data_IF_373686566869
#
_entry.id   IF_373686566869
#
_cell.length_a   1.000
_cell.length_b   1.000
_cell.length_c   1.000
_cell.angle_alpha   90.00
_cell.angle_beta   90.00
_cell.angle_gamma   90.00
#
_symmetry.space_group_name_H-M   'P 1'
#
loop_
_entity.id
_entity.type
_entity.pdbx_description
1 polymer ?
#
# COMPACT_ATOMS: atom_id res chain seq x y z
N UNK A 1 -2.45 20.26 -17.45
CA UNK A 1 -2.89 18.98 -17.74
C UNK A 1 -2.14 17.90 -17.74
N UNK A 2 -2.20 16.92 -17.08
CA UNK A 2 -0.70 15.74 -17.39
C UNK A 2 -0.55 15.30 -18.26
N UNK A 3 0.48 15.20 -19.25
CA UNK A 3 1.23 15.15 -20.44
C UNK A 3 0.53 13.49 -20.77
N UNK A 4 -0.15 13.78 -21.60
CA UNK A 4 -0.47 11.78 -22.00
C UNK A 4 0.51 11.33 -22.68
N UNK A 5 1.93 12.22 -23.04
CA UNK A 5 2.76 10.91 -23.50
C UNK A 5 3.57 11.04 -22.67
N UNK A 6 3.75 10.73 -21.43
CA UNK A 6 3.82 10.30 -20.57
C UNK A 6 3.11 8.71 -19.70
N UNK A 7 1.97 8.29 -20.28
CA UNK A 7 1.37 7.29 -19.66
C UNK A 7 1.94 6.29 -21.14
N UNK A 8 2.65 5.15 -20.32
CA UNK A 8 3.19 3.89 -21.03
C UNK A 8 1.63 2.82 -21.89
N UNK A 9 1.56 2.73 -23.11
CA UNK A 9 0.28 2.07 -23.90
C UNK A 9 0.37 0.93 -22.70
N UNK A 10 -0.79 0.11 -22.67
CA UNK A 10 -1.31 -1.15 -22.43
C UNK A 10 -0.59 -2.43 -22.71
N UNK A 11 -0.37 -3.05 -21.94
CA UNK A 11 0.64 -4.61 -22.65
C UNK A 11 -0.37 -5.07 -23.56
N UNK A 12 0.93 -5.89 -24.55
CA UNK A 12 -0.13 -6.47 -26.03
C UNK A 12 -0.35 -7.81 -25.51
N UNK A 13 -1.34 -8.20 -25.35
CA UNK A 13 -2.44 -9.56 -25.32
C UNK A 13 -1.88 -10.41 -25.05
N UNK A 14 -0.26 -10.75 -26.22
CA UNK A 14 0.68 -11.70 -26.14
C UNK A 14 1.68 -12.38 -25.17
N UNK A 15 1.74 -11.28 -23.95
CA UNK A 15 2.53 -10.92 -22.93
C UNK A 15 2.34 -11.86 -21.45
N UNK A 16 1.26 -12.51 -22.04
CA UNK A 16 0.91 -12.87 -19.83
C UNK A 16 1.57 -13.59 -19.04
N UNK A 17 2.83 -14.72 -19.80
CA UNK A 17 3.45 -14.86 -19.06
C UNK A 17 4.72 -13.84 -18.43
N UNK A 18 4.81 -12.93 -19.05
CA UNK A 18 5.94 -11.61 -18.51
C UNK A 18 5.04 -10.49 -17.88
N UNK A 19 3.72 -10.32 -18.08
CA UNK A 19 2.70 -9.87 -17.01
C UNK A 19 2.77 -10.50 -15.44
N UNK A 20 2.12 -11.83 -15.90
CA UNK A 20 2.11 -12.47 -14.40
C UNK A 20 3.57 -12.76 -13.46
N UNK A 21 4.77 -12.76 -14.52
CA UNK A 21 5.93 -12.58 -13.82
C UNK A 21 6.50 -11.23 -12.88
N UNK A 22 5.90 -10.42 -13.84
CA UNK A 22 5.79 -8.82 -13.21
C UNK A 22 4.58 -8.53 -12.05
N UNK A 23 3.77 -9.31 -12.32
CA UNK A 23 2.83 -9.07 -10.91
C UNK A 23 3.25 -9.94 -9.92
N UNK A 24 3.73 -10.90 -10.08
CA UNK A 24 4.21 -11.64 -8.96
C UNK A 24 5.63 -11.08 -8.08
N UNK A 25 7.08 -10.50 -8.92
CA UNK A 25 7.37 -9.28 -8.83
C UNK A 25 6.96 -8.46 -8.03
N UNK A 26 6.01 -7.44 -8.14
CA UNK A 26 5.01 -6.56 -7.57
C UNK A 26 4.66 -6.59 -6.05
N UNK A 27 4.01 -7.81 -6.12
CA UNK A 27 3.46 -8.31 -4.80
C UNK A 27 4.29 -8.98 -3.75
N UNK A 28 5.00 -9.63 -4.47
CA UNK A 28 6.15 -10.23 -3.53
C UNK A 28 7.01 -9.45 -3.18
N UNK A 29 7.74 -8.31 -3.83
CA UNK A 29 8.28 -7.49 -3.98
C UNK A 29 8.12 -6.44 -2.83
N UNK A 30 6.83 -6.35 -2.61
CA UNK A 30 6.42 -5.41 -1.58
C UNK A 30 6.36 -5.73 -0.09
N UNK A 31 6.37 -7.40 -0.49
CA UNK A 31 6.52 -8.13 1.28
C UNK A 31 7.25 -8.79 1.78
N UNK A 32 8.46 -8.16 0.52
CA UNK A 32 10.10 -8.69 0.40
C UNK A 32 10.60 -7.25 1.10
N UNK A 33 10.31 -6.13 0.98
CA UNK A 33 10.76 -5.23 1.06
C UNK A 33 10.28 -4.64 2.73
N UNK A 34 8.56 -4.73 2.95
CA UNK A 34 8.34 -4.85 3.86
C UNK A 34 8.81 -5.61 4.91
N UNK A 35 9.17 -6.90 4.97
CA UNK A 35 9.63 -7.94 6.16
C UNK A 35 11.05 -7.37 6.34
N UNK A 36 11.90 -6.45 5.42
CA UNK A 36 13.36 -6.38 5.38
C UNK A 36 13.33 -5.14 6.21
N UNK A 37 12.52 -3.95 5.56
CA UNK A 37 12.20 -2.94 7.02
C UNK A 37 11.60 -3.26 8.01
N UNK A 38 10.69 -3.61 8.24
CA UNK A 38 10.46 -3.57 9.83
C UNK A 38 11.36 -3.33 10.74
N UNK A 39 12.07 -4.15 10.65
CA UNK A 39 13.19 -4.16 11.73
C UNK A 39 14.01 -2.85 11.88
N UNK A 40 13.95 -1.58 11.05
CA UNK A 40 14.56 -0.83 10.84
C UNK A 40 13.74 0.85 10.87
N UNK A 41 12.15 0.45 10.94
CA UNK A 41 11.48 0.85 11.23
C UNK A 41 11.87 2.24 12.09
N UNK A 42 10.93 3.39 12.17
CA UNK A 42 11.58 4.38 13.05
C UNK A 42 12.86 5.03 13.56
N UNK A 43 13.94 4.32 12.75
CA UNK A 43 14.99 4.46 13.46
C UNK A 43 16.11 5.33 12.38
N UNK A 44 16.97 6.18 13.02
CA UNK A 44 17.82 6.99 11.93
C UNK A 44 18.72 5.91 11.05
N UNK A 45 19.41 6.55 10.16
CA UNK A 45 20.59 5.61 9.60
C UNK A 45 21.85 5.78 10.75
N UNK A 46 22.21 6.38 11.58
CA UNK A 46 23.09 6.25 12.31
C UNK A 46 22.69 5.15 13.44
N UNK A 47 21.69 4.63 13.83
CA UNK A 47 21.07 3.95 14.61
C UNK A 47 21.13 2.51 14.34
N UNK A 48 20.85 2.46 12.32
CA UNK A 48 20.74 0.96 12.00
C UNK A 48 22.15 0.73 11.64
N UNK A 49 23.27 1.83 11.24
CA UNK A 49 25.05 1.67 11.25
C UNK A 49 25.39 0.97 12.40
N UNK A 50 24.89 1.90 13.81
CA UNK A 50 25.68 0.93 14.97
C UNK A 50 24.70 -0.45 15.75
N UNK A 51 23.58 -0.78 14.94
CA UNK A 51 23.30 -1.76 15.38
C UNK A 51 23.94 -3.11 14.36
N UNK A 52 23.73 -2.85 12.95
CA UNK A 52 23.76 -3.94 11.89
C UNK A 52 25.27 -3.69 10.87
N UNK A 53 25.90 -2.54 10.75
CA UNK A 53 26.48 -2.08 9.67
C UNK A 53 25.52 -1.48 8.57
N UNK A 54 25.29 -1.61 7.69
CA UNK A 54 24.46 -1.66 6.48
C UNK A 54 23.60 -3.00 6.56
N UNK A 55 22.23 -2.94 6.90
CA UNK A 55 21.69 -3.70 6.28
C UNK A 55 21.80 -4.48 4.81
N UNK A 56 21.98 -5.57 3.95
CA UNK A 56 22.03 -6.46 3.17
C UNK A 56 21.17 -7.26 3.02
N UNK A 57 20.35 -7.96 4.16
CA UNK A 57 19.06 -9.18 3.85
C UNK A 57 18.31 -8.81 5.25
N UNK A 58 17.79 -10.15 5.75
CA UNK A 58 17.29 -10.01 7.06
C UNK A 58 18.04 -10.09 7.85
N UNK A 59 17.49 -9.14 9.11
CA UNK A 59 18.22 -8.78 10.39
C UNK A 59 17.02 -9.63 11.25
N UNK A 60 15.90 -9.49 11.17
CA UNK A 60 15.33 -10.58 11.87
C UNK A 60 15.37 -11.98 11.65
N UNK A 61 15.12 -12.87 12.95
CA UNK A 61 15.08 -14.37 12.84
C UNK A 61 13.62 -15.06 12.39
N UNK A 62 12.90 -14.62 12.36
CA UNK A 62 11.52 -14.74 11.61
C UNK A 62 10.96 -13.84 10.81
N UNK A 63 11.88 -13.19 9.71
CA UNK A 63 10.88 -12.07 8.83
C UNK A 63 9.63 -12.52 8.26
N UNK A 64 8.85 -11.63 8.20
CA UNK A 64 7.96 -11.67 7.85
C UNK A 64 6.98 -10.32 7.38
N UNK A 65 5.67 -10.03 6.26
CA UNK A 65 5.47 -8.99 5.95
C UNK A 65 4.25 -8.41 7.39
N UNK A 66 4.12 -7.38 7.24
CA UNK A 66 3.72 -6.51 8.78
C UNK A 66 2.35 -6.00 8.05
N UNK A 67 1.34 -4.89 8.62
CA UNK A 67 0.35 -4.26 8.13
C UNK A 67 0.75 -3.97 6.95
N UNK A 68 1.77 -3.55 5.80
CA UNK A 68 2.14 -3.33 4.48
C UNK A 68 1.10 -4.31 3.70
N UNK A 69 2.24 -5.63 4.11
CA UNK A 69 1.60 -7.09 3.21
C UNK A 69 0.04 -7.16 3.42
N UNK A 70 -0.07 -7.29 4.79
CA UNK A 70 -1.65 -7.59 5.42
C UNK A 70 -2.64 -6.86 4.30
N UNK A 71 -2.64 -5.33 4.58
CA UNK A 71 -3.69 -4.27 4.01
C UNK A 71 -3.32 -4.53 2.38
N UNK A 72 -2.20 -4.54 1.98
CA UNK A 72 -2.00 -4.70 0.31
C UNK A 72 -2.98 -6.14 -0.24
N UNK A 73 -2.88 -7.23 0.35
CA UNK A 73 -3.48 -8.54 0.77
C UNK A 73 -5.49 -8.34 0.72
N UNK A 74 -5.78 -7.39 1.52
CA UNK A 74 -7.02 -6.93 1.92
C UNK A 74 -7.45 -5.73 0.71
N UNK A 75 -6.77 -5.30 0.23
CA UNK A 75 -6.97 -4.28 -0.97
C UNK A 75 -6.88 -5.25 -2.27
N UNK A 76 -6.02 -5.59 -2.38
CA UNK A 76 -6.28 -6.88 -3.99
C UNK A 76 -7.30 -7.68 -3.75
N UNK A 77 -7.61 -7.89 -2.66
CA UNK A 77 -8.61 -9.27 -2.74
C UNK A 77 -10.01 -8.64 -3.04
N UNK A 78 -10.20 -7.32 -2.76
CA UNK A 78 -10.94 -6.50 -2.64
C UNK A 78 -11.31 -6.00 -4.25
N UNK A 79 -10.27 -5.85 -4.52
CA UNK A 79 -10.18 -4.99 -5.74
C UNK A 79 -10.50 -6.47 -7.01
N UNK A 80 -9.38 -7.60 -6.97
CA UNK A 80 -9.79 -8.83 -7.30
C UNK A 80 -11.66 -9.12 -7.46
N UNK A 81 -12.53 -8.97 -6.51
CA UNK A 81 -13.62 -9.08 -6.55
C UNK A 81 -14.76 -8.14 -7.20
N UNK A 82 -14.23 -7.18 -7.31
CA UNK A 82 -15.04 -5.86 -7.86
C UNK A 82 -14.30 -5.14 -9.27
N UNK A 83 -13.38 -5.46 -9.17
CA UNK A 83 -12.87 -4.99 -10.33
C UNK A 83 -12.62 -3.53 -10.45
N UNK A 84 -12.74 -3.21 -12.45
CA UNK A 84 -13.15 -1.64 -12.15
C UNK A 84 -14.12 -0.97 -11.89
N UNK A 85 -15.09 -1.64 -11.34
CA UNK A 85 -16.55 -1.42 -11.35
C UNK A 85 -16.82 -1.06 -9.13
N UNK A 86 -15.40 -1.44 -8.46
CA UNK A 86 -14.93 -0.61 -7.30
C UNK A 86 -15.77 0.31 -6.81
N UNK A 87 -16.55 0.53 -5.87
CA UNK A 87 -16.74 1.65 -5.19
C UNK A 87 -16.79 2.16 -4.10
N UNK A 88 -16.88 3.01 -3.29
CA UNK A 88 -16.61 3.57 -2.11
C UNK A 88 -17.87 2.76 -0.85
N UNK A 89 -18.56 2.59 -1.53
CA UNK A 89 -19.55 1.91 -1.13
C UNK A 89 -18.87 0.38 -0.38
N UNK A 90 -18.47 -0.37 -1.58
CA UNK A 90 -17.69 -1.90 -1.37
C UNK A 90 -16.69 -1.36 -0.62
N UNK A 91 -15.99 -0.82 -0.88
CA UNK A 91 -14.77 -0.78 0.59
C UNK A 91 -15.29 -0.62 1.74
N UNK A 92 -16.05 0.52 1.96
CA UNK A 92 -16.67 0.99 3.19
C UNK A 92 -17.20 -0.27 3.95
N UNK A 93 -18.15 -0.87 3.18
CA UNK A 93 -18.42 -2.24 3.77
C UNK A 93 -17.92 -3.19 3.95
N UNK A 94 -16.36 -3.16 3.37
CA UNK A 94 -15.39 -4.35 3.58
C UNK A 94 -14.46 -4.19 4.48
N UNK A 95 -14.31 -2.96 4.98
CA UNK A 95 -13.95 -2.16 6.31
C UNK A 95 -14.75 -2.56 7.10
N UNK A 96 -16.14 -2.42 7.19
CA UNK A 96 -16.62 -2.56 8.44
C UNK A 96 -16.92 -3.96 8.63
N UNK A 97 -16.91 -4.81 7.38
CA UNK A 97 -17.35 -6.10 7.56
C UNK A 97 -16.10 -7.31 8.35
N UNK A 98 -14.95 -6.68 8.05
CA UNK A 98 -13.47 -7.49 7.48
C UNK A 98 -12.97 -6.99 8.81
N UNK A 99 -12.59 -5.61 9.32
CA UNK A 99 -11.76 -4.66 10.39
C UNK A 99 -12.87 -3.84 11.61
N UNK A 100 -13.25 -2.95 11.39
CA UNK A 100 -14.00 -2.12 11.87
C UNK A 100 -15.06 -3.09 12.77
N UNK A 101 -15.86 -3.93 12.83
CA UNK A 101 -16.70 -3.97 13.92
C UNK A 101 -16.81 -5.41 13.93
N UNK A 102 -14.87 -6.03 14.16
CA UNK A 102 -14.26 -7.09 15.08
C UNK A 102 -14.43 -6.36 16.25
N UNK A 103 -15.29 -7.65 17.17
CA UNK A 103 -15.04 -7.41 18.76
C UNK A 103 -13.46 -6.99 19.24
N UNK A 104 -12.46 -7.30 18.62
CA UNK A 104 -11.14 -7.39 18.68
C UNK A 104 -10.43 -6.37 17.96
N UNK A 105 -10.12 -5.09 18.79
CA UNK A 105 -9.34 -4.50 18.02
C UNK A 105 -9.24 -3.19 19.06
N UNK A 106 -8.13 -1.69 18.69
CA UNK A 106 -7.45 -1.61 17.78
C UNK A 106 -6.32 -3.32 18.05
N UNK A 107 -5.98 -3.28 16.27
CA UNK A 107 -4.98 -4.46 15.75
C UNK A 107 -3.90 -4.09 16.21
N UNK A 108 -2.82 -4.85 16.73
CA UNK A 108 -1.41 -4.40 17.14
C UNK A 108 -1.25 -4.32 15.17
N UNK A 109 -0.29 -3.22 15.36
CA UNK A 109 0.70 -3.21 14.06
C UNK A 109 0.29 -1.73 13.47
N UNK A 110 -1.30 -1.71 13.62
CA UNK A 110 -2.17 -1.08 13.42
C UNK A 110 -1.65 0.45 13.15
N UNK A 111 -1.40 0.92 11.90
CA UNK A 111 -1.03 2.72 11.76
C UNK A 111 -1.90 3.74 12.11
N UNK A 112 -1.12 4.87 11.99
CA UNK A 112 -2.14 6.07 13.07
C UNK A 112 -3.34 6.16 12.15
N UNK A 113 -3.24 6.45 11.04
CA UNK A 113 -4.71 6.07 9.91
C UNK A 113 -5.23 5.54 9.89
N UNK A 114 -4.87 4.05 10.05
CA UNK A 114 -6.28 2.84 10.37
C UNK A 114 -7.16 3.04 11.70
N UNK A 115 -6.27 3.76 12.60
CA UNK A 115 -6.60 3.88 14.39
C UNK A 115 -7.59 5.04 13.92
N UNK A 116 -7.46 6.16 13.19
CA UNK A 116 -8.06 7.15 13.24
C UNK A 116 -9.64 6.65 12.08
N UNK A 117 -9.48 6.10 11.20
CA UNK A 117 -10.43 5.59 10.33
C UNK A 117 -11.44 4.82 10.88
N UNK A 118 -10.83 3.73 12.47
CA UNK A 118 -11.79 2.98 12.59
C UNK A 118 -12.26 3.59 13.54
N UNK A 119 -11.68 4.21 14.25
CA UNK A 119 -12.33 5.02 15.53
C UNK A 119 -13.78 5.87 14.92
N UNK A 120 -13.49 6.76 13.79
CA UNK A 120 -14.23 6.99 12.76
C UNK A 120 -15.60 6.51 12.26
N UNK A 121 -15.26 5.08 11.84
CA UNK A 121 -16.47 4.05 11.54
C UNK A 121 -16.94 3.31 12.57
N UNK A 122 -16.28 3.62 13.92
CA UNK A 122 -17.07 2.61 15.05
C UNK A 122 -18.31 4.02 15.35
N UNK A 123 -17.92 5.56 15.52
CA UNK A 123 -19.09 6.57 15.67
C UNK A 123 -19.90 6.37 14.54
N UNK A 124 -20.13 5.86 13.74
CA UNK A 124 -20.83 5.52 12.46
C UNK A 124 -20.26 7.13 11.76
N UNK A 125 -19.56 7.30 11.16
CA UNK A 125 -19.37 8.40 10.28
C UNK A 125 -18.87 7.59 8.80
N UNK A 126 -19.39 7.62 7.86
CA UNK A 126 -19.43 6.98 6.56
C UNK A 126 -18.23 7.86 6.05
N UNK A 127 -17.58 7.56 4.90
CA UNK A 127 -16.65 7.51 4.02
C UNK A 127 -17.29 9.05 2.76
N UNK A 128 -16.47 9.76 2.80
CA UNK A 128 -14.98 10.46 3.16
C UNK A 128 -15.01 11.14 4.57
N UNK A 129 -15.99 10.87 5.06
CA UNK A 129 -15.90 11.69 6.39
C UNK A 129 -15.35 10.97 7.49
N UNK A 130 -15.02 9.59 7.64
CA UNK A 130 -14.08 8.39 8.24
C UNK A 130 -12.60 8.73 8.33
N UNK A 131 -12.39 9.54 6.91
CA UNK A 131 -10.83 9.65 6.43
C UNK A 131 -10.88 11.19 7.11
N UNK A 132 -11.34 11.80 7.29
CA UNK A 132 -10.93 13.29 8.23
C UNK A 132 -10.91 13.48 9.85
N UNK A 133 -9.47 13.02 9.37
CA UNK A 133 -8.61 13.06 10.56
C UNK A 133 -7.30 12.83 10.79
N UNK A 134 -6.32 13.50 11.83
CA UNK A 134 -5.07 14.38 11.80
C UNK A 134 -4.09 13.41 10.75
N UNK A 135 -3.98 11.83 10.73
CA UNK A 135 -3.39 11.34 10.29
C UNK A 135 -3.69 10.76 8.40
N UNK A 136 -4.64 11.67 8.12
CA UNK A 136 -5.04 10.70 6.76
C UNK A 136 -4.44 11.17 5.65
N UNK A 137 -3.02 12.18 5.90
CA UNK A 137 -2.08 12.30 4.82
C UNK A 137 -0.56 11.11 5.39
N UNK A 138 -1.06 10.25 6.22
CA UNK A 138 -0.13 8.69 6.03
C UNK A 138 0.25 7.79 5.21
N UNK A 139 1.13 7.30 4.66
CA UNK A 139 1.91 6.01 3.83
C UNK A 139 0.58 5.00 3.66
N UNK A 140 -0.14 4.95 4.92
CA UNK A 140 -0.86 3.85 4.75
C UNK A 140 -1.77 3.34 3.53
N UNK A 141 -2.28 4.12 2.86
CA UNK A 141 -2.93 3.70 1.43
C UNK A 141 -1.56 3.86 0.20
N UNK A 142 -0.25 4.62 0.44
CA UNK A 142 1.10 3.64 -0.43
C UNK A 142 1.49 2.45 -0.27
N UNK A 143 1.19 2.26 1.01
CA UNK A 143 1.84 0.92 1.07
C UNK A 143 0.80 -0.32 0.65
N UNK A 144 -0.22 -0.10 0.78
CA UNK A 144 -1.11 -1.18 -0.49
C UNK A 144 -1.23 -0.59 -1.64
N UNK A 145 -1.01 0.35 -2.46
CA UNK A 145 -1.09 0.44 -3.37
C UNK A 145 -0.92 0.07 -4.71
N UNK A 146 0.11 -0.97 -4.42
CA UNK A 146 0.71 -1.81 -5.39
C UNK A 146 -0.63 -2.88 -7.02
N UNK A 147 -1.48 -3.40 -5.68
CA UNK A 147 -2.51 -4.50 -6.45
C UNK A 147 -3.17 -3.22 -7.52
N UNK A 148 -3.32 -2.31 -7.22
CA UNK A 148 -4.25 -1.96 -7.99
C UNK A 148 -3.53 -1.20 -9.47
N UNK A 149 -2.01 -1.17 -9.28
CA UNK A 149 -0.65 -0.78 -10.29
C UNK A 149 -0.89 -2.14 -11.31
N UNK A 150 -1.18 -3.70 -10.72
CA UNK A 150 -0.75 -4.94 -11.06
C UNK A 150 -2.42 -5.14 -11.64
N UNK A 151 -3.26 -4.43 -11.20
CA UNK A 151 -4.71 -4.84 -11.99
C UNK A 151 -4.62 -4.10 -13.17
N UNK A 152 -4.37 -2.65 -13.02
CA UNK A 152 -4.72 -1.77 -13.96
C UNK A 152 -3.01 -1.66 -14.61
N UNK A 153 -2.50 -2.44 -15.34
CA UNK A 153 -1.40 -2.84 -16.08
C UNK A 153 -1.07 -1.87 -17.26
N UNK A 154 -0.63 -1.26 -18.03
CA UNK A 154 -0.31 -0.02 -18.47
C UNK A 154 -1.58 0.95 -18.63
N UNK A 155 -2.41 0.92 -17.52
CA UNK A 155 -3.12 1.87 -17.47
C UNK A 155 -2.96 2.70 -16.05
N UNK A 156 -2.07 4.09 -15.95
CA UNK A 156 -1.42 4.72 -14.40
C UNK A 156 -2.90 5.04 -13.73
N UNK A 157 -3.61 6.37 -15.38
CA UNK A 157 -4.81 6.54 -14.75
C UNK A 157 -5.87 6.05 -14.06
N UNK A 158 -5.84 4.67 -14.72
CA UNK A 158 -6.96 3.94 -13.65
C UNK A 158 -6.81 3.40 -12.49
N UNK A 159 -5.25 2.97 -12.45
CA UNK A 159 -4.51 2.57 -11.42
C UNK A 159 -4.68 3.49 -9.83
N UNK A 160 -4.63 4.71 -10.41
CA UNK A 160 -4.88 6.09 -9.63
C UNK A 160 -6.11 6.30 -9.17
N UNK A 161 -7.14 6.65 -10.06
CA UNK A 161 -8.76 6.21 -9.92
C UNK A 161 -9.07 4.91 -8.45
N UNK A 162 -8.71 4.27 -9.63
CA UNK A 162 -8.92 3.17 -8.33
C UNK A 162 -8.60 3.24 -6.91
N UNK A 163 -7.39 3.51 -6.97
CA UNK A 163 -6.77 3.67 -5.66
C UNK A 163 -7.21 4.94 -4.66
N UNK A 164 -7.29 5.84 -5.57
CA UNK A 164 -8.20 6.83 -4.73
C UNK A 164 -9.45 6.49 -4.15
N UNK A 165 -10.20 5.99 -4.93
CA UNK A 165 -11.60 5.13 -4.56
C UNK A 165 -11.67 4.08 -3.10
N UNK A 166 -10.08 3.06 -2.88
CA UNK A 166 -10.19 2.61 -1.80
C UNK A 166 -9.89 3.51 -0.72
N UNK A 167 -8.75 4.95 -0.58
CA UNK A 167 -8.10 5.48 0.01
C UNK A 167 -9.34 6.24 0.65
N UNK A 168 -10.66 6.58 -0.16
CA UNK A 168 -10.96 7.48 0.05
C UNK A 168 -12.01 7.16 1.95
N UNK A 169 -11.93 6.16 2.60
CA UNK A 169 -12.37 5.49 3.66
C UNK A 169 -11.36 5.97 4.60
N UNK A 170 -10.18 6.07 4.56
CA UNK A 170 -8.98 5.93 5.18
C UNK A 170 -7.85 7.20 5.06
N UNK A 171 -8.36 7.69 4.10
CA UNK A 171 -7.24 8.84 3.38
C UNK A 171 -7.89 10.04 2.83
N UNK A 172 -7.03 11.36 3.08
CA UNK A 172 -7.03 12.24 1.95
C UNK A 172 -6.25 13.06 1.51
N UNK A 173 -6.01 14.26 0.44
CA UNK A 173 -5.15 14.80 0.70
C UNK A 173 -3.88 14.37 -0.12
N UNK A 174 -3.24 14.60 0.82
CA UNK A 174 -1.59 13.89 0.84
C UNK A 174 -1.26 12.67 0.18
N UNK A 175 -2.19 11.92 1.33
CA UNK A 175 -2.37 10.31 1.66
C UNK A 175 -2.89 9.69 0.25
N UNK A 176 -3.85 10.57 -0.27
CA UNK A 176 -4.34 10.00 -1.35
C UNK A 176 -3.48 10.12 -2.77
N UNK A 177 -3.46 10.98 -3.10
CA UNK A 177 -1.99 11.49 -3.79
C UNK A 177 -0.70 10.52 -3.66
N UNK A 178 -0.34 10.03 -2.67
CA UNK A 178 0.91 9.19 -2.14
C UNK A 178 0.73 7.73 -2.65
N UNK A 179 -0.69 7.44 -2.19
CA UNK A 179 -1.32 5.61 -3.05
C UNK A 179 -1.28 5.87 -4.69
N UNK A 180 -1.94 7.12 -4.88
CA UNK A 180 -2.11 7.09 -6.35
C UNK A 180 -0.72 7.68 -7.01
N UNK A 181 0.55 8.28 -6.69
CA UNK A 181 1.48 8.17 -7.70
C UNK A 181 2.18 6.70 -7.48
N UNK A 182 2.19 5.77 -6.35
CA UNK A 182 2.49 4.38 -6.46
C UNK A 182 1.78 3.67 -7.31
N UNK A 183 -0.17 3.67 -7.36
CA UNK A 183 -0.58 2.34 -7.78
C UNK A 183 -0.57 2.62 -9.54
N UNK A 184 0.47 4.61 -9.73
CA UNK A 184 0.41 4.83 -11.13
C UNK A 184 2.15 4.02 -11.53
N UNK A 185 2.98 4.05 -11.13
CA UNK A 185 3.94 3.81 -10.86
C UNK A 185 4.41 1.99 -11.05
N UNK A 186 3.65 1.85 -10.59
CA UNK A 186 3.91 0.21 -10.53
C UNK A 186 2.99 -0.28 -12.08
N UNK A 187 1.85 0.63 -12.01
CA UNK A 187 1.08 0.50 -13.07
C UNK A 187 1.95 0.34 -14.73
N UNK A 188 2.80 1.73 -14.76
CA UNK A 188 3.79 2.29 -16.09
C UNK A 188 5.00 0.54 -16.00
N UNK A 189 5.23 -0.03 -14.73
CA UNK A 189 5.86 -0.44 -14.43
C UNK A 189 6.00 -2.27 -15.27
N UNK A 190 4.61 -2.34 -14.52
CA UNK A 190 4.05 -3.30 -14.91
C UNK A 190 4.12 -3.96 -17.01
N UNK A 191 3.77 -2.53 -17.51
CA UNK A 191 3.68 -2.23 -18.54
C UNK A 191 4.85 -2.27 -19.52
N UNK A 192 6.34 -2.56 -18.93
CA UNK A 192 7.41 -2.44 -19.31
C UNK A 192 8.58 -1.11 -19.47
N UNK A 193 7.81 -0.23 -19.07
CA UNK A 193 8.38 1.10 -18.84
C UNK A 193 9.63 1.33 -18.21
N UNK A 194 10.88 1.96 -18.84
CA UNK A 194 11.37 2.28 -18.26
C UNK A 194 11.68 3.17 -17.15
N UNK A 195 12.50 3.27 -15.95
CA UNK A 195 12.31 4.00 -14.78
C UNK A 195 12.09 5.28 -14.72
N UNK A 196 12.72 6.09 -15.66
CA UNK A 196 12.07 7.52 -16.04
C UNK A 196 10.59 7.70 -15.97
N UNK A 197 10.04 6.80 -17.09
CA UNK A 197 8.80 6.63 -17.47
C UNK A 197 7.73 6.42 -16.54
N UNK A 198 8.09 5.15 -15.39
CA UNK A 198 7.27 4.91 -14.06
C UNK A 198 7.51 6.15 -13.53
N UNK A 199 8.48 7.24 -13.11
CA UNK A 199 8.73 8.04 -11.91
C UNK A 199 7.79 9.45 -12.76
N UNK A 200 7.68 9.32 -14.18
CA UNK A 200 6.95 10.46 -15.13
C UNK A 200 5.54 10.31 -14.74
N UNK A 201 4.95 8.43 -14.99
CA UNK A 201 3.78 7.98 -14.62
C UNK A 201 2.98 8.74 -13.40
N UNK A 202 3.69 8.12 -12.40
CA UNK A 202 3.76 8.84 -10.66
C UNK A 202 3.35 10.17 -10.92
N UNK A 203 4.21 11.27 -11.48
CA UNK A 203 4.03 12.32 -11.35
C UNK A 203 2.72 13.26 -11.90
N UNK A 204 2.37 12.64 -13.22
CA UNK A 204 1.21 12.66 -14.02
C UNK A 204 0.12 12.76 -13.44
N UNK A 205 -0.31 11.80 -12.47
CA UNK A 205 -1.73 12.00 -11.44
C UNK A 205 -1.72 12.38 -10.20
N UNK A 206 -0.77 13.22 -9.74
CA UNK A 206 -0.62 14.30 -8.69
C UNK A 206 -0.48 15.57 -8.54
N UNK A 207 -1.52 16.37 -8.40
CA UNK A 207 -1.19 17.84 -8.42
C UNK A 207 0.20 17.91 -8.50
N UNK A 208 0.82 18.99 -9.30
CA UNK A 208 1.79 19.49 -9.56
C UNK A 208 2.45 20.40 -8.53
N UNK A 209 1.63 20.90 -7.70
CA UNK A 209 1.32 21.91 -6.35
C UNK A 209 1.82 21.07 -5.49
N UNK A 210 1.11 19.64 -5.16
CA UNK A 210 1.50 19.24 -4.14
C UNK A 210 2.63 18.80 -3.43
N UNK A 211 2.63 18.57 -2.11
CA UNK A 211 3.78 18.43 -1.07
C UNK A 211 4.43 16.83 -1.61
N UNK A 212 3.80 15.77 -2.04
CA UNK A 212 4.19 14.65 -2.73
C UNK A 212 4.49 14.68 -3.74
N UNK A 213 4.05 15.51 -5.01
CA UNK A 213 4.95 16.05 -6.44
C UNK A 213 6.05 16.65 -6.06
N UNK A 214 6.01 17.39 -5.22
CA UNK A 214 7.88 18.37 -5.05
C UNK A 214 8.34 17.58 -4.53
N UNK A 215 8.25 16.90 -3.35
CA UNK A 215 9.01 15.98 -2.37
C UNK A 215 9.24 14.78 -3.43
N UNK A 216 8.89 14.28 -4.43
CA UNK A 216 9.38 13.54 -5.42
C UNK A 216 9.91 14.21 -6.30
N UNK A 217 10.04 15.26 -6.71
CA UNK A 217 10.25 15.80 -7.76
C UNK A 217 12.36 16.13 -7.11
N UNK A 218 11.90 16.22 -5.80
CA UNK A 218 13.45 16.52 -5.06
C UNK A 218 14.00 15.10 -5.13
N UNK A 219 13.49 14.23 -4.59
CA UNK A 219 14.13 12.60 -4.72
C UNK A 219 14.78 12.36 -5.74
N UNK A 220 14.06 12.54 -6.78
CA UNK A 220 14.35 11.89 -8.02
C UNK A 220 15.53 12.98 -9.33
N UNK A 221 15.82 13.86 -8.09
CA UNK A 221 16.55 14.88 -9.42
C UNK A 221 17.75 14.31 -8.56
N UNK A 222 17.84 14.20 -7.14
CA UNK A 222 19.42 13.94 -6.79
C UNK A 222 19.42 12.35 -6.46
N UNK A 223 18.67 11.25 -7.26
CA UNK A 223 18.48 10.16 -6.79
C UNK A 223 20.30 9.70 -7.82
N UNK A 224 20.66 10.09 -8.83
CA UNK A 224 22.06 9.78 -9.06
C UNK A 224 23.24 10.34 -8.04
N UNK A 225 22.92 10.69 -6.90
CA UNK A 225 23.82 10.84 -5.78
C UNK A 225 23.96 9.83 -4.51
N UNK A 226 23.01 8.89 -4.91
CA UNK A 226 22.57 7.93 -3.97
C UNK A 226 21.47 8.27 -2.83
N UNK A 227 21.75 6.97 -1.58
CA UNK A 227 21.11 7.37 -0.43
C UNK A 227 20.78 8.39 -0.05
N UNK A 228 22.07 8.55 0.54
CA UNK A 228 22.33 10.02 1.39
C UNK A 228 21.74 10.89 0.88
N UNK A 229 21.77 11.41 -0.33
CA UNK A 229 21.26 12.84 -1.07
C UNK A 229 19.97 12.63 -1.11
N UNK A 230 19.38 11.50 -1.99
CA UNK A 230 17.62 11.19 -1.58
C UNK A 230 17.08 11.67 0.03
N UNK A 231 17.87 11.15 0.55
CA UNK A 231 17.31 11.55 2.07
C UNK A 231 17.38 12.39 2.77
N UNK A 232 18.52 13.41 2.36
CA UNK A 232 19.04 14.86 2.56
C UNK A 232 17.76 15.29 1.91
N UNK A 233 17.66 15.12 0.72
CA UNK A 233 16.50 16.06 -0.22
C UNK A 233 14.83 15.59 0.50
N UNK A 234 14.59 14.87 0.82
CA UNK A 234 12.94 14.51 1.29
C UNK A 234 13.14 14.70 2.96
N UNK A 235 14.20 14.12 3.59
CA UNK A 235 13.18 14.01 5.22
C UNK A 235 13.27 15.08 5.67
N UNK A 236 12.00 15.90 6.60
CA UNK A 236 12.31 17.30 7.34
C UNK A 236 12.83 16.78 8.70
N UNK A 237 13.70 17.17 9.05
CA UNK A 237 13.87 16.60 10.01
C UNK A 237 13.54 17.73 11.58
N UNK A 238 13.35 16.82 12.56
CA UNK A 238 12.56 17.43 13.31
C UNK A 238 11.25 17.22 13.34
N UNK A 239 10.64 16.71 12.22
CA UNK A 239 9.29 16.16 11.96
C UNK A 239 8.90 14.71 12.55
N UNK A 240 8.32 14.80 13.81
CA UNK A 240 8.13 13.61 14.65
C UNK A 240 7.71 12.21 13.84
N UNK A 241 6.64 12.68 13.08
CA UNK A 241 5.85 11.62 12.31
C UNK A 241 6.98 10.77 11.41
N UNK A 242 6.93 9.92 11.14
CA UNK A 242 7.96 8.84 9.87
C UNK A 242 7.01 8.32 9.28
N UNK A 243 5.61 8.77 9.23
CA UNK A 243 4.69 8.14 8.48
C UNK A 243 3.86 8.23 7.56
N UNK A 244 4.62 9.82 6.52
CA UNK A 244 3.66 10.98 6.01
C UNK A 244 4.18 10.31 4.51
N UNK A 245 3.00 10.27 3.40
CA UNK A 245 2.71 10.17 2.23
C UNK A 245 4.13 10.48 1.44
N UNK A 246 3.86 11.85 1.70
CA UNK A 246 5.17 12.53 0.57
C UNK A 246 6.06 12.69 1.01
N UNK A 247 6.76 11.82 2.31
CA UNK A 247 8.52 11.68 2.32
C UNK A 247 8.68 10.10 2.08
N UNK A 248 7.38 9.49 2.68
CA UNK A 248 8.00 7.95 2.24
C UNK A 248 7.90 7.49 0.39
N UNK A 249 6.69 7.93 0.10
CA UNK A 249 6.48 7.52 -0.89
C UNK A 249 8.15 8.23 -1.90
N UNK A 250 8.24 9.58 -1.66
CA UNK A 250 9.63 10.40 -2.51
C UNK A 250 10.46 9.48 -2.08
N UNK A 251 10.83 8.92 -0.61
CA UNK A 251 11.94 8.21 -0.57
C UNK A 251 12.54 6.90 -1.55
N UNK A 252 11.16 6.29 -1.82
CA UNK A 252 10.61 4.74 -2.38
C UNK A 252 10.80 5.18 -4.02
N UNK A 253 10.58 6.05 -4.30
CA UNK A 253 10.64 6.41 -5.58
C UNK A 253 12.28 6.99 -6.02
N UNK A 254 12.72 7.61 -4.86
CA UNK A 254 13.96 7.80 -5.12
C UNK A 254 15.22 6.88 -4.83
N UNK A 255 15.05 5.76 -4.09
CA UNK A 255 15.80 4.57 -3.87
C UNK A 255 15.61 3.78 -5.20
N UNK A 256 14.20 3.34 -5.96
CA UNK A 256 13.84 3.00 -7.07
C UNK A 256 14.61 3.66 -8.31
N UNK A 257 14.90 5.21 -8.29
CA UNK A 257 15.71 5.46 -9.68
C UNK A 257 17.09 5.66 -9.47
N UNK A 258 17.74 5.69 -8.07
CA UNK A 258 18.64 5.81 -7.34
C UNK A 258 19.68 4.28 -8.32
N UNK A 259 18.91 3.28 -7.90
CA UNK A 259 19.20 2.01 -8.63
C UNK A 259 18.66 1.37 -9.67
N UNK A 260 18.18 2.62 -10.57
CA UNK A 260 17.78 2.68 -12.21
C UNK A 260 16.77 0.79 -11.97
N UNK A 261 16.16 0.97 -11.25
CA UNK A 261 14.62 0.12 -11.03
C UNK A 261 15.39 -1.32 -10.81
N UNK A 262 16.93 -1.60 -10.39
CA UNK A 262 17.56 -3.36 -9.64
C UNK A 262 16.71 -3.42 -8.58
N UNK A 263 15.92 -4.51 -8.53
CA UNK A 263 15.37 -4.46 -7.15
C UNK A 263 15.99 -4.53 -5.84
N UNK A 264 17.52 -5.45 -5.58
CA UNK A 264 17.97 -5.95 -4.48
C UNK A 264 18.73 -3.75 -3.68
N UNK A 265 19.22 -3.32 -4.93
CA UNK A 265 19.70 -1.83 -4.82
C UNK A 265 18.16 -1.11 -4.44
N UNK A 266 17.29 -1.01 -4.97
CA UNK A 266 16.03 -0.37 -4.54
C UNK A 266 15.98 -0.63 -2.95
N UNK A 267 15.61 -1.86 -2.82
CA UNK A 267 14.99 -2.19 -1.48
C UNK A 267 15.90 -1.67 -0.34
N UNK A 268 17.52 -2.17 -0.67
CA UNK A 268 18.53 -1.97 0.34
C UNK A 268 18.42 -0.74 0.74
N UNK A 269 18.63 0.65 -0.55
CA UNK A 269 18.42 2.09 -0.27
C UNK A 269 17.39 2.40 0.10
N UNK A 270 16.23 1.97 0.19
CA UNK A 270 15.23 1.92 0.96
C UNK A 270 15.30 1.98 2.46
N UNK A 271 15.49 0.33 2.80
CA UNK A 271 15.64 0.28 4.06
C UNK A 271 16.74 0.86 5.00
N UNK A 272 17.90 1.36 4.56
CA UNK A 272 19.04 2.04 5.59
C UNK A 272 18.73 3.15 5.56
N UNK A 273 17.76 3.89 4.26
CA UNK A 273 17.39 5.44 4.65
C UNK A 273 16.84 5.45 6.43
N UNK A 274 16.53 4.32 6.50
CA UNK A 274 15.57 4.72 8.25
C UNK A 274 13.81 5.11 7.92
N UNK A 275 13.87 6.11 8.82
CA UNK A 275 12.13 6.62 9.48
C UNK A 275 11.21 5.07 9.15
N UNK A 276 10.04 5.43 8.10
CA UNK A 276 9.31 4.56 7.56
C UNK A 276 9.73 3.67 6.57
N UNK A 277 10.91 2.52 7.20
CA UNK A 277 11.81 2.01 6.61
C UNK A 277 10.98 0.86 6.10
N UNK A 278 9.81 0.47 6.53
CA UNK A 278 9.00 -0.78 5.85
C UNK A 278 8.35 -0.46 4.39
N UNK A 279 7.58 0.67 4.76
CA UNK A 279 6.68 1.36 3.95
C UNK A 279 7.62 1.93 2.36
N UNK A 280 8.25 2.40 3.09
CA UNK A 280 9.55 3.00 1.99
C UNK A 280 10.29 1.90 1.02
N UNK A 281 10.54 0.61 1.88
CA UNK A 281 10.89 -0.57 1.29
C UNK A 281 9.93 -0.98 0.35
N UNK A 282 8.82 -1.35 0.91
CA UNK A 282 8.26 -1.92 0.48
C UNK A 282 7.15 -1.58 -0.73
N UNK A 283 7.19 -0.39 -1.01
CA UNK A 283 6.78 0.55 -2.38
C UNK A 283 7.47 0.39 -3.34
N UNK A 284 9.14 0.29 -2.70
CA UNK A 284 10.09 0.38 -3.61
C UNK A 284 10.60 -1.08 -4.46
N UNK A 285 10.30 -2.12 -3.22
CA UNK A 285 9.78 -3.31 -3.87
C UNK A 285 9.11 -3.73 -4.94
N UNK A 286 7.89 -2.95 -4.54
CA UNK A 286 6.99 -3.37 -5.83
C UNK A 286 7.37 -3.03 -6.90
N UNK A 287 7.67 -1.36 -6.63
CA UNK A 287 8.16 -1.01 -7.65
C UNK A 287 8.66 -1.17 -9.18
N UNK A 288 10.28 -1.96 -8.25
CA UNK A 288 11.25 -2.68 -8.80
C UNK A 288 11.02 -4.26 -9.13
N UNK A 289 9.72 -4.84 -8.33
CA UNK A 289 10.18 -6.08 -8.32
C UNK A 289 8.71 -6.08 -9.66
N UNK A 290 7.68 -5.15 -9.99
CA UNK A 290 6.99 -5.06 -11.41
C UNK A 290 7.96 -4.34 -12.49
N UNK A 291 9.30 -4.10 -11.94
CA UNK A 291 9.93 -3.64 -13.43
C UNK A 291 10.36 -4.74 -14.02
N UNK A 292 11.23 -5.92 -12.62
CA UNK A 292 12.43 -6.92 -13.27
C UNK A 292 11.28 -8.08 -12.84
N UNK A 293 10.33 -8.26 -12.41
CA UNK A 293 9.81 -9.45 -12.47
C UNK A 293 10.34 -10.76 -11.08
N UNK A 294 9.51 -11.23 -10.58
CA UNK A 294 9.81 -11.82 -9.58
C UNK A 294 11.15 -12.77 -9.73
N UNK A 295 11.75 -13.64 -10.59
CA UNK A 295 12.89 -14.19 -11.07
C UNK A 295 14.03 -12.82 -10.72
N UNK A 296 14.03 -11.71 -10.38
CA UNK A 296 14.88 -10.68 -10.16
C UNK A 296 15.37 -10.79 -8.49
N UNK A 297 14.30 -11.19 -8.09
CA UNK A 297 14.54 -11.31 -6.42
C UNK A 297 14.94 -12.79 -5.96
N UNK A 298 16.28 -11.91 -4.67
CA UNK A 298 17.33 -12.74 -4.43
C UNK A 298 16.13 -14.70 -3.81
N UNK A 299 16.44 -15.18 -4.02
CA UNK A 299 15.49 -16.60 -3.69
C UNK A 299 15.81 -17.13 -2.56
N UNK A 300 16.60 -16.65 -1.79
CA UNK A 300 16.46 -16.86 -0.30
C UNK A 300 15.40 -15.09 0.37
N UNK A 301 15.39 -14.28 -0.14
CA UNK A 301 14.88 -13.05 0.20
C UNK A 301 12.73 -13.68 -0.04
N UNK A 302 13.02 -14.00 -1.25
CA UNK A 302 11.49 -14.83 -1.62
C UNK A 302 11.18 -16.16 -0.80
N UNK A 303 12.03 -17.10 -0.27
CA UNK A 303 11.50 -18.46 0.38
C UNK A 303 10.96 -18.10 1.91
N UNK A 304 11.47 -17.02 2.32
CA UNK A 304 11.24 -16.22 3.59
C UNK A 304 9.34 -15.80 4.19
N UNK A 305 9.11 -15.38 2.33
CA UNK A 305 7.82 -14.77 2.95
C UNK A 305 7.00 -15.69 2.21
N UNK A 306 5.85 -16.40 3.48
CA UNK A 306 5.02 -16.96 3.79
C UNK A 306 3.45 -16.66 3.69
N UNK A 307 1.94 -17.04 4.16
CA UNK A 307 1.28 -17.05 4.12
C UNK A 307 1.26 -15.40 5.44
N UNK A 308 0.13 -14.55 4.80
CA UNK A 308 0.12 -13.00 6.42
C UNK A 308 0.06 -14.17 7.61
N UNK A 309 0.31 -13.30 8.58
CA UNK A 309 0.10 -13.79 10.06
C UNK A 309 -1.21 -13.86 10.43
N UNK A 310 -1.47 -12.45 9.92
CA UNK A 310 -2.81 -12.03 10.55
C UNK A 310 -2.88 -10.94 11.84
N UNK A 311 -1.62 -10.96 12.30
CA UNK A 311 -1.25 -10.00 13.62
C UNK A 311 -1.82 -8.32 13.23
N UNK A 312 -1.76 -7.86 12.22
CA UNK A 312 -2.48 -6.09 12.06
C UNK A 312 -3.41 -6.38 11.31
N UNK A 313 -4.20 -7.48 10.56
CA UNK A 313 -5.47 -8.18 10.15
C UNK A 313 -6.12 -9.06 10.02
N UNK A 314 -6.74 -10.04 11.33
CA UNK A 314 -7.07 -11.19 11.25
C UNK A 314 -7.63 -11.86 10.28
N UNK A 315 -8.41 -11.18 9.53
CA UNK A 315 -9.18 -11.88 8.56
C UNK A 315 -7.81 -12.06 7.15
N UNK A 316 -6.79 -11.46 7.13
CA UNK A 316 -5.99 -11.92 6.19
C UNK A 316 -5.21 -13.10 6.66
N UNK A 317 -5.01 -13.56 7.93
CA UNK A 317 -4.40 -14.92 8.12
C UNK A 317 -4.24 -15.76 7.22
N UNK A 318 -3.20 -16.93 6.76
CA UNK A 318 -3.05 -17.59 5.73
C UNK A 318 -3.15 -17.12 4.01
N UNK A 319 -3.61 -15.77 3.84
CA UNK A 319 -3.30 -15.17 2.51
C UNK A 319 -2.25 -15.42 2.08
N UNK A 320 -1.78 -15.40 0.73
CA UNK A 320 -0.63 -15.57 0.20
C UNK A 320 -0.29 -14.19 -0.58
N UNK A 321 0.78 -13.29 -1.12
CA UNK A 321 0.53 -12.46 -1.88
C UNK A 321 0.65 -12.77 -3.38
N UNK A 322 1.28 -13.94 -3.42
CA UNK A 322 1.43 -14.83 -4.48
C UNK A 322 -0.29 -15.00 -5.06
N UNK A 323 -1.01 -15.38 -4.56
CA UNK A 323 -2.49 -15.66 -4.69
C UNK A 323 -3.23 -14.78 -5.10
N UNK A 324 -2.69 -13.58 -4.51
CA UNK A 324 -3.62 -12.17 -4.97
C UNK A 324 -2.75 -12.10 -6.12
N UNK A 325 -1.34 -11.95 -6.17
CA UNK A 325 -0.84 -11.36 -7.82
C UNK A 325 -1.61 -12.25 -9.01
N UNK A 326 -1.87 -13.70 -8.54
CA UNK A 326 -2.97 -14.63 -9.84
C UNK A 326 -4.04 -13.70 -10.02
N UNK A 327 -4.79 -13.50 -9.21
CA UNK A 327 -6.28 -13.30 -9.40
C UNK A 327 -6.56 -11.21 -9.95
N UNK A 328 -4.98 -11.01 -10.09
CA UNK A 328 -5.45 -10.02 -10.67
C UNK A 328 -5.04 -9.38 -11.74
N UNK A 329 -4.35 -10.51 -12.51
CA UNK A 329 -4.21 -10.84 -13.81
C UNK A 329 -4.92 -11.48 -14.52
N UNK A 330 -5.28 -11.38 -15.70
CA UNK A 330 -5.99 -11.96 -16.47
C UNK A 330 -5.72 -13.51 -17.08
N UNK A 331 -6.62 -14.26 -16.70
CA UNK A 331 -6.17 -16.04 -17.27
C UNK A 331 -5.52 -16.08 -18.77
N UNK A 332 -5.06 -17.23 -18.84
CA UNK A 332 -4.27 -17.39 -20.06
C UNK A 332 -5.57 -17.43 -21.08
N UNK A 333 -7.12 -17.55 -21.38
CA UNK A 333 -7.65 -16.97 -21.61
C UNK A 333 -8.30 -15.67 -22.04
N UNK A 334 -7.79 -14.51 -21.24
CA UNK A 334 -7.69 -13.29 -21.10
C UNK A 334 -9.25 -12.59 -20.19
N UNK A 335 -9.84 -13.58 -19.75
CA UNK A 335 -11.04 -13.32 -18.57
C UNK A 335 -10.38 -13.34 -17.36
N UNK A 336 -11.03 -12.18 -16.59
CA UNK A 336 -10.49 -12.16 -15.25
C UNK A 336 -11.00 -13.73 -14.86
N UNK A 337 -10.74 -14.23 -13.94
CA UNK A 337 -11.14 -15.23 -12.62
C UNK A 337 -12.32 -14.39 -11.60
N UNK A 338 -13.67 -15.04 -12.32
CA UNK A 338 -14.72 -15.06 -11.03
C UNK A 338 -14.54 -15.76 -9.92
N UNK A 339 -13.71 -15.33 -9.20
CA UNK A 339 -13.60 -16.27 -7.61
C UNK A 339 -14.65 -15.92 -6.83
N UNK A 340 -15.76 -16.95 -6.90
CA UNK A 340 -16.46 -17.28 -5.93
C UNK A 340 -16.06 -17.84 -4.79
N UNK A 341 -14.50 -17.60 -4.60
CA UNK A 341 -13.92 -18.24 -3.37
C UNK A 341 -14.35 -17.16 -2.38
N UNK A 342 -15.17 -17.50 -0.99
CA UNK A 342 -15.62 -16.79 -0.21
C UNK A 342 -14.30 -16.38 0.66
N UNK A 343 -14.59 -15.36 1.24
CA UNK A 343 -13.39 -14.94 2.21
C UNK A 343 -13.99 -15.84 3.32
N UNK A 344 -13.54 -16.33 3.90
CA UNK A 344 -13.87 -17.99 4.70
C UNK A 344 -14.48 -17.40 6.02
N UNK A 345 -15.68 -16.97 6.34
CA UNK A 345 -16.68 -17.02 7.46
C UNK A 345 -17.15 -17.87 7.70
N UNK A 346 -17.19 -18.56 8.81
CA UNK A 346 -17.51 -19.07 8.94
C UNK A 346 -19.24 -19.03 9.75
N UNK A 347 -20.10 -18.76 9.25
CA UNK A 347 -21.89 -18.37 9.49
C UNK A 347 -21.78 -17.94 11.05
N UNK A 348 -21.18 -17.17 11.31
CA UNK A 348 -22.27 -16.73 13.07
C UNK A 348 -23.46 -16.73 12.91
N UNK A 349 -24.31 -17.31 13.89
CA UNK A 349 -25.39 -17.19 13.97
C UNK A 349 -25.67 -16.07 14.57
N UNK A 350 -26.77 -14.96 13.67
CA UNK A 350 -27.20 -13.29 14.09
C UNK A 350 -27.39 -13.96 15.33
N UNK A 351 -26.49 -12.90 16.33
CA UNK A 351 -27.78 -12.68 17.60
C UNK A 351 -29.39 -12.11 17.44
N UNK A 352 -30.10 -12.62 18.35
CA UNK A 352 -31.56 -12.17 17.91
C UNK A 352 -30.97 -10.95 18.14
N UNK A 353 -32.25 -9.99 17.61
CA UNK A 353 -32.80 -8.30 17.95
C UNK A 353 -32.89 -8.09 19.52
N UNK A 354 -32.01 -6.80 19.58
CA UNK A 354 -32.17 -6.80 20.91
C UNK A 354 -33.25 -5.35 21.19
N UNK A 355 -34.58 -5.94 21.40
CA UNK A 355 -35.98 -4.78 21.74
C UNK A 355 -35.41 -3.92 22.29
N UNK A 356 -34.60 -2.72 21.90
CA UNK A 356 -34.67 -1.27 22.67
C UNK A 356 -36.20 -1.10 22.76
N UNK A 357 -36.47 -1.18 24.18
CA UNK A 357 -37.23 -0.66 25.16
C UNK A 357 -37.09 0.63 25.46
N UNK A 358 -37.48 1.35 25.05
CA UNK A 358 -37.58 3.13 25.37
C UNK A 358 -38.11 3.24 26.24
N UNK A 359 -37.76 3.67 27.50
CA UNK A 359 -37.71 3.97 28.99
C UNK A 359 -39.18 4.81 28.66
N UNK A 360 -40.20 5.03 29.69
CA UNK A 360 -41.24 6.23 29.40
C UNK A 360 -40.15 7.76 30.22
N UNK A 361 -40.76 8.72 29.57
CA UNK A 361 -40.54 10.12 30.08
C UNK A 361 -40.83 10.37 31.35
N UNK A 362 -39.88 11.37 32.29
CA UNK A 362 -40.49 11.33 33.87
C UNK A 362 -41.51 12.35 32.93
N UNK A 363 -42.56 12.08 34.23
CA UNK A 363 -43.58 13.66 34.66
C UNK A 363 -43.56 14.27 35.14
N UNK A 364 -43.73 15.35 34.77
CA UNK A 364 -42.95 16.79 34.98
C UNK A 364 -44.28 16.88 36.41
N UNK A 365 -44.06 17.26 37.71
CA UNK A 365 -44.91 17.40 38.80
C UNK A 365 -44.16 19.00 39.05
N UNK A 366 -45.47 19.71 38.78
CA UNK A 366 -45.44 21.40 39.08
C UNK A 366 -45.80 21.26 40.88
N UNK A 367 -44.54 22.01 41.18
CA UNK A 367 -45.14 22.28 42.66
C UNK A 367 -45.70 23.49 42.73
N UNK A 368 -47.39 23.44 43.58
CA UNK A 368 -47.61 24.63 44.17
C UNK A 368 -47.35 25.40 45.42
#
# INVERSE_FOLDING_TARGET
MPSIACIPPAPASGDAADLRERARGAMLGLAVGDALGAPAENMKPSEIRARWGRITGYVAENPSGTDDTEYAIFSGLLLARHGSALTVAHVETAWHQWIADLDEGPFRGAGFSERGTLENLRRGLAAPISAQHRHAWSDGLAMRAAPFGVFAAGRPAEAARLVAVDGSVSHDGEGIYGGQAVAAGVAAAMAGAPTIAVVASALAVVPDDSWTARSLRRAVAVAHRGERAVRSAVVIGGYPWTDLAPEAVALAFGAYAAADGDFTESVLTAVNMGRDADTTAAVAGALAGATRGASAIPPEWTSAIGPARGSCLPSMAGHHVLDVAELLVPGECGKWATTTTPLHREERPTPPPTAFTLAPAPTSETPT
#
